data_IF_497285866063
#
_entry.id   IF_497285866063
#
_cell.length_a   1.000
_cell.length_b   1.000
_cell.length_c   1.000
_cell.angle_alpha   90.00
_cell.angle_beta   90.00
_cell.angle_gamma   90.00
#
_symmetry.space_group_name_H-M   'P 1'
#
loop_
_entity.id
_entity.type
_entity.pdbx_description
1 polymer ?
#
# COMPACT_ATOMS: atom_id res chain seq x y z
N UNK A 1 -5.57 -8.40 -13.75
CA UNK A 1 -5.42 -8.37 -12.23
C UNK A 1 -6.55 -7.26 -11.88
N UNK A 2 -7.00 -7.85 -10.62
CA UNK A 2 -8.45 -6.87 -10.32
C UNK A 2 -8.19 -6.08 -9.45
N UNK A 3 -8.95 -4.75 -10.10
CA UNK A 3 -9.00 -3.09 -9.38
C UNK A 3 -9.39 -3.69 -8.08
N UNK A 4 -7.85 -2.81 -7.62
CA UNK A 4 -7.70 -2.66 -5.92
C UNK A 4 -8.32 -1.47 -5.37
N UNK A 5 -8.54 -0.25 -6.32
CA UNK A 5 -9.02 1.25 -5.67
C UNK A 5 -9.79 1.83 -6.92
N UNK A 6 -10.53 2.40 -6.89
CA UNK A 6 -11.47 3.04 -7.76
C UNK A 6 -10.74 4.38 -8.45
N UNK A 7 -9.74 5.06 -7.71
CA UNK A 7 -8.27 6.33 -8.13
C UNK A 7 -7.43 5.18 -8.63
N UNK A 8 -7.37 5.54 -10.05
CA UNK A 8 -6.14 5.21 -11.12
C UNK A 8 -4.96 5.21 -10.63
N UNK A 9 -4.82 6.29 -9.73
CA UNK A 9 -3.32 6.99 -9.12
C UNK A 9 -2.72 5.82 -8.18
N UNK A 10 -3.43 5.63 -7.24
CA UNK A 10 -3.09 4.63 -6.25
C UNK A 10 -3.48 3.03 -6.88
N UNK A 11 -4.56 3.00 -7.61
CA UNK A 11 -4.56 1.39 -8.55
C UNK A 11 -2.75 1.24 -8.92
N UNK A 12 -2.79 1.95 -9.59
CA UNK A 12 -1.26 2.20 -10.28
C UNK A 12 -0.30 1.85 -9.65
N UNK A 13 0.12 2.74 -8.56
CA UNK A 13 0.79 2.31 -7.55
C UNK A 13 0.77 1.11 -6.84
N UNK A 14 -0.62 0.83 -5.80
CA UNK A 14 -0.67 -0.60 -5.53
C UNK A 14 0.08 -1.57 -6.81
N UNK A 15 -0.37 -1.81 -7.84
CA UNK A 15 0.21 -2.33 -8.26
C UNK A 15 1.98 -2.93 -8.99
N UNK A 16 2.13 -1.74 -9.16
CA UNK A 16 3.53 -1.38 -8.67
C UNK A 16 4.15 -2.23 -7.54
N UNK A 17 4.16 -1.58 -6.72
CA UNK A 17 4.37 -2.77 -5.05
C UNK A 17 4.38 -3.81 -4.80
N UNK A 18 3.63 -4.39 -5.55
CA UNK A 18 3.02 -5.83 -5.56
C UNK A 18 3.86 -6.75 -6.52
N UNK A 19 4.13 -5.47 -7.74
CA UNK A 19 4.76 -6.48 -8.85
C UNK A 19 6.48 -6.71 -8.35
N UNK A 20 6.36 -5.07 -8.07
CA UNK A 20 7.98 -4.84 -7.66
C UNK A 20 9.12 -5.31 -6.18
N UNK A 21 8.19 -4.92 -5.33
CA UNK A 21 8.64 -4.90 -3.61
C UNK A 21 8.44 -6.22 -3.27
N UNK A 22 7.96 -7.11 -3.37
CA UNK A 22 7.06 -8.40 -2.73
C UNK A 22 6.19 -7.62 -1.49
N UNK A 23 5.34 -7.05 -2.06
CA UNK A 23 4.27 -6.33 -1.30
C UNK A 23 3.03 -7.46 -1.56
N UNK A 24 2.37 -7.54 -0.69
CA UNK A 24 1.05 -8.67 -1.22
C UNK A 24 -0.16 -7.55 -1.17
N UNK A 25 -1.45 -8.10 -1.86
CA UNK A 25 -2.58 -7.60 -1.43
C UNK A 25 -3.46 -8.89 -1.51
N UNK A 26 -4.01 -8.44 -0.02
CA UNK A 26 -5.17 -9.27 0.91
C UNK A 26 -6.25 -8.60 0.82
N UNK A 27 -7.72 -9.46 0.44
CA UNK A 27 -8.57 -9.25 0.86
C UNK A 27 -9.32 -9.05 1.62
N UNK A 28 -9.61 -7.83 2.18
CA UNK A 28 -10.41 -8.28 3.89
C UNK A 28 -12.00 -8.14 3.04
N UNK A 29 -12.78 -8.49 4.32
CA UNK A 29 -14.35 -8.19 3.97
C UNK A 29 -14.92 -7.45 3.12
N UNK A 30 -14.30 -5.85 3.84
CA UNK A 30 -14.87 -4.52 3.28
C UNK A 30 -13.68 -4.36 2.43
N UNK A 31 -12.59 -4.29 2.64
CA UNK A 31 -11.66 -3.59 2.10
C UNK A 31 -10.64 -4.50 1.41
N UNK A 32 -9.49 -4.24 0.79
CA UNK A 32 -8.09 -4.51 -0.13
C UNK A 32 -7.38 -3.66 0.96
N UNK A 33 -6.39 -4.35 1.56
CA UNK A 33 -5.11 -4.04 2.13
C UNK A 33 -3.76 -4.75 1.72
N UNK A 34 -3.27 -3.76 1.75
CA UNK A 34 -1.33 -4.36 1.27
C UNK A 34 -0.62 -4.69 2.62
N UNK A 35 0.19 -5.75 2.11
CA UNK A 35 0.84 -6.13 3.55
C UNK A 35 2.43 -6.20 3.18
N UNK A 36 2.82 -5.57 3.66
CA UNK A 36 4.98 -5.02 3.56
C UNK A 36 5.01 -6.30 3.76
N UNK A 37 6.79 -6.30 3.21
CA UNK A 37 7.30 -7.76 3.51
C UNK A 37 7.76 -8.08 4.51
N UNK A 38 7.55 -7.06 5.68
CA UNK A 38 7.79 -7.00 7.12
C UNK A 38 6.24 -7.85 8.05
N UNK A 39 5.34 -7.62 7.05
CA UNK A 39 4.48 -7.58 7.55
C UNK A 39 3.24 -6.91 8.32
N UNK A 40 3.68 -5.39 7.70
CA UNK A 40 2.63 -4.18 8.16
C UNK A 40 1.56 -4.52 7.05
N UNK A 41 0.29 -4.25 7.76
CA UNK A 41 -0.75 -3.96 6.95
C UNK A 41 -1.10 -2.41 6.75
N UNK A 42 -1.47 -2.24 5.78
CA UNK A 42 -2.20 -1.00 5.47
C UNK A 42 -3.14 -1.36 4.37
N UNK A 43 -4.63 -0.21 4.60
CA UNK A 43 -5.81 -0.43 4.04
C UNK A 43 -5.88 0.54 2.92
N UNK A 44 -6.36 -0.18 1.47
CA UNK A 44 -6.23 0.19 0.09
C UNK A 44 -7.70 1.14 0.36
N UNK A 45 -7.49 2.61 0.05
CA UNK A 45 -8.55 3.48 -0.24
C UNK A 45 -9.26 3.17 -1.03
N UNK A 46 -11.02 2.54 -0.97
CA UNK A 46 -11.77 1.73 -2.42
C UNK A 46 -12.07 2.91 -3.34
N UNK A 47 -12.49 4.07 -2.36
CA UNK A 47 -13.02 4.91 -3.12
C UNK A 47 -12.64 6.37 -2.53
N UNK A 48 -11.98 6.79 -2.59
CA UNK A 48 -11.10 8.20 -1.91
C UNK A 48 -12.00 9.27 -2.86
N UNK A 49 -13.18 9.87 -1.74
CA UNK A 49 -13.24 11.28 -2.59
C UNK A 49 -12.08 12.31 -1.97
N UNK A 50 -11.41 12.35 -1.50
CA UNK A 50 -10.31 13.60 -1.36
C UNK A 50 -9.13 13.29 -2.28
N UNK A 51 -8.94 14.71 -2.88
CA UNK A 51 -8.33 14.87 -3.73
C UNK A 51 -6.44 14.63 -3.10
N UNK A 52 -6.42 14.21 -1.82
CA UNK A 52 -5.30 14.39 -1.15
C UNK A 52 -5.10 12.81 -1.08
N UNK A 53 -5.87 11.65 -1.15
CA UNK A 53 -6.00 10.65 -0.81
C UNK A 53 -4.81 9.81 -1.55
N UNK A 54 -4.68 10.01 -2.38
CA UNK A 54 -3.54 9.24 -3.03
C UNK A 54 -2.08 9.99 -2.35
N UNK A 55 -1.79 10.95 -2.07
CA UNK A 55 -0.68 11.78 -1.59
C UNK A 55 -0.14 11.39 -0.01
N UNK A 56 -1.64 10.77 0.72
CA UNK A 56 -1.21 10.45 1.67
C UNK A 56 -1.38 9.06 2.40
N UNK A 57 -2.03 8.71 1.00
CA UNK A 57 -1.86 6.75 1.17
C UNK A 57 0.14 6.53 0.65
N UNK A 58 0.33 7.25 -0.31
CA UNK A 58 2.48 7.43 -0.94
C UNK A 58 2.63 7.74 0.65
N UNK A 59 2.63 8.64 0.94
CA UNK A 59 3.32 9.44 2.43
C UNK A 59 3.58 7.92 3.56
N UNK A 60 2.18 7.31 3.45
CA UNK A 60 2.23 6.24 4.67
C UNK A 60 3.27 4.98 3.95
N UNK A 61 2.53 4.79 2.84
CA UNK A 61 3.83 3.20 2.46
C UNK A 61 5.10 3.90 2.31
N UNK A 62 5.08 5.11 2.08
CA UNK A 62 7.20 5.35 1.81
C UNK A 62 7.47 5.39 3.34
N UNK A 63 6.65 5.48 4.39
CA UNK A 63 7.09 5.64 6.15
C UNK A 63 6.97 4.21 6.40
N UNK A 64 6.34 3.50 6.08
CA UNK A 64 6.41 2.22 6.31
C UNK A 64 7.85 1.40 5.51
N UNK A 65 7.87 2.08 4.16
CA UNK A 65 9.43 1.21 3.65
C UNK A 65 10.69 2.09 4.57
N UNK A 66 10.31 3.05 5.06
CA UNK A 66 11.75 3.99 5.61
C UNK A 66 11.93 2.95 7.27
N UNK A 67 10.44 2.60 7.91
CA UNK A 67 10.70 1.80 9.26
C UNK A 67 11.22 0.68 9.13
N UNK A 68 10.85 -0.11 8.27
CA UNK A 68 11.00 -1.36 7.64
C UNK A 68 12.64 -1.50 7.39
N UNK A 69 13.13 -0.70 6.84
CA UNK A 69 14.42 -0.38 6.38
C UNK A 69 15.54 0.22 7.64
N UNK A 70 14.97 0.62 8.60
CA UNK A 70 15.49 1.08 9.72
C UNK A 70 15.85 -0.43 10.68
N UNK A 71 14.55 -0.82 10.87
CA UNK A 71 14.10 -2.31 11.79
C UNK A 71 15.44 -2.98 11.21
N UNK A 72 15.59 -3.23 9.96
CA UNK A 72 17.01 -3.87 9.04
C UNK A 72 18.25 -3.77 9.41
N UNK A 73 18.59 -2.97 9.72
CA UNK A 73 20.00 -2.36 10.43
C UNK A 73 20.35 -2.58 11.22
N UNK A 74 19.83 -2.75 12.42
CA UNK A 74 19.67 -3.56 13.80
C UNK A 74 20.12 -4.53 14.17
N UNK A 75 21.06 -5.93 13.45
CA UNK A 75 20.91 -6.92 13.72
C UNK A 75 22.47 -6.97 12.91
#
# INVERSE_FOLDING_TARGET
MRRMSKDKDINKFVLSLVKLSCWTAVRGTKHIALLSPLGKRITIPSTPSDRRAYINFKKDILRIISNEAASQKTS
#
